data_IF_565832685076
#
_entry.id   IF_565832685076
#
_cell.length_a   1.000
_cell.length_b   1.000
_cell.length_c   1.000
_cell.angle_alpha   90.00
_cell.angle_beta   90.00
_cell.angle_gamma   90.00
#
_symmetry.space_group_name_H-M   'P 1'
#
loop_
_entity.id
_entity.type
_entity.pdbx_description
1 polymer ?
#
# COMPACT_ATOMS: atom_id res chain seq x y z
N UNK A 1 8.81 -58.89 -16.95
CA UNK A 1 9.20 -57.30 -17.40
C UNK A 1 7.87 -56.53 -17.01
N UNK A 2 6.36 -56.78 -17.36
CA UNK A 2 5.62 -56.06 -17.31
C UNK A 2 5.16 -55.19 -16.16
N UNK A 3 5.11 -55.89 -14.83
CA UNK A 3 5.22 -55.67 -13.62
C UNK A 3 5.96 -54.62 -12.93
N UNK A 4 7.27 -54.69 -14.13
CA UNK A 4 8.19 -53.65 -13.46
C UNK A 4 8.18 -52.00 -14.04
N UNK A 5 7.63 -52.56 -15.08
CA UNK A 5 7.01 -51.03 -16.07
C UNK A 5 5.62 -50.06 -15.21
N UNK A 6 5.03 -51.15 -15.14
CA UNK A 6 3.93 -50.80 -14.27
C UNK A 6 4.37 -49.76 -12.95
N UNK A 7 5.15 -50.44 -12.23
CA UNK A 7 5.45 -50.05 -10.94
C UNK A 7 6.48 -48.53 -11.45
N UNK A 8 7.00 -48.51 -12.01
CA UNK A 8 7.70 -47.24 -12.74
C UNK A 8 6.44 -46.44 -13.38
N UNK A 9 6.15 -46.48 -13.95
CA UNK A 9 4.78 -45.74 -14.51
C UNK A 9 3.87 -45.30 -13.50
N UNK A 10 3.32 -46.07 -12.37
CA UNK A 10 2.74 -45.41 -10.75
C UNK A 10 4.02 -44.60 -9.97
N UNK A 11 4.96 -44.28 -9.93
CA UNK A 11 5.72 -43.64 -9.68
C UNK A 11 6.29 -42.58 -10.00
N UNK A 12 6.24 -42.70 -11.59
CA UNK A 12 5.99 -41.51 -12.51
C UNK A 12 5.03 -40.38 -11.86
N UNK A 13 3.71 -41.19 -12.64
CA UNK A 13 2.52 -40.28 -12.11
C UNK A 13 2.58 -39.52 -10.51
N UNK A 14 2.41 -40.06 -9.57
CA UNK A 14 2.85 -40.10 -8.52
C UNK A 14 3.97 -38.79 -8.07
N UNK A 15 4.51 -38.87 -8.84
CA UNK A 15 6.04 -37.58 -8.78
C UNK A 15 5.01 -36.65 -9.15
N UNK A 16 4.37 -36.43 -10.72
CA UNK A 16 4.27 -35.54 -11.56
C UNK A 16 2.75 -34.47 -10.62
N UNK A 17 2.20 -35.91 -9.93
CA UNK A 17 1.16 -35.43 -9.33
C UNK A 17 1.28 -34.48 -8.04
N UNK A 18 2.74 -34.76 -7.30
CA UNK A 18 3.10 -33.82 -6.23
C UNK A 18 3.75 -32.54 -6.66
N UNK A 19 4.15 -32.77 -7.79
CA UNK A 19 4.73 -31.44 -8.46
C UNK A 19 4.01 -30.39 -8.87
N UNK A 20 2.46 -30.92 -9.61
CA UNK A 20 1.95 -30.34 -9.36
C UNK A 20 1.16 -29.85 -7.96
N UNK A 21 0.62 -30.85 -7.36
CA UNK A 21 0.26 -29.89 -6.00
C UNK A 21 1.47 -28.64 -5.16
N UNK A 22 2.91 -28.68 -4.92
CA UNK A 22 3.45 -27.77 -4.94
C UNK A 22 3.75 -26.71 -5.83
N UNK A 23 3.15 -26.73 -6.94
CA UNK A 23 3.16 -25.07 -7.94
C UNK A 23 1.76 -24.68 -7.62
N UNK A 24 1.04 -26.00 -7.16
CA UNK A 24 -0.29 -24.22 -6.23
C UNK A 24 -0.13 -24.04 -5.05
N UNK A 25 0.53 -24.34 -4.17
CA UNK A 25 1.12 -23.36 -3.00
C UNK A 25 1.85 -21.94 -3.68
N UNK A 26 0.76 -21.02 -4.22
CA UNK A 26 1.36 -19.84 -4.08
C UNK A 26 1.49 -19.12 -2.71
N UNK A 27 2.75 -19.18 -2.09
CA UNK A 27 3.14 -18.22 -0.85
C UNK A 27 2.96 -16.93 -1.18
N UNK A 28 1.09 -16.80 -0.51
CA UNK A 28 0.39 -15.55 -0.15
C UNK A 28 1.66 -14.63 0.72
N UNK A 29 2.36 -14.30 0.03
CA UNK A 29 3.37 -13.26 0.92
C UNK A 29 2.80 -12.65 1.08
N UNK A 30 1.95 -12.43 2.63
CA UNK A 30 1.21 -11.33 3.44
C UNK A 30 2.63 -10.29 3.26
N UNK A 31 2.08 -8.90 2.56
CA UNK A 31 2.62 -8.05 3.39
C UNK A 31 2.77 -7.29 4.13
N UNK A 32 3.86 -7.31 5.21
CA UNK A 32 3.77 -7.08 6.47
C UNK A 32 2.88 -4.91 6.23
N UNK A 33 1.71 -4.86 7.31
CA UNK A 33 1.10 -3.68 6.99
C UNK A 33 1.56 -2.99 7.77
N UNK A 34 1.59 -1.54 7.79
CA UNK A 34 2.25 -0.84 8.44
C UNK A 34 1.67 0.33 8.48
N UNK A 35 1.71 1.33 9.98
CA UNK A 35 0.49 2.33 10.23
C UNK A 35 1.16 3.54 9.80
N UNK A 36 0.61 4.13 8.70
CA UNK A 36 1.85 5.91 8.36
C UNK A 36 0.69 6.86 9.16
N UNK A 37 1.17 7.38 9.69
CA UNK A 37 0.99 9.15 10.28
C UNK A 37 1.37 10.07 9.53
N UNK A 38 0.63 10.90 9.00
CA UNK A 38 0.85 12.20 8.37
C UNK A 38 0.29 13.31 9.30
N UNK A 39 0.87 14.07 9.21
CA UNK A 39 0.61 15.73 10.22
C UNK A 39 0.75 16.87 9.02
N UNK A 40 -0.36 17.71 8.65
CA UNK A 40 -0.15 18.42 7.71
C UNK A 40 -0.39 20.04 8.70
N UNK A 41 0.66 20.74 8.06
CA UNK A 41 -0.32 22.30 8.89
C UNK A 41 -0.30 23.25 7.45
N UNK A 42 -1.57 23.51 7.62
CA UNK A 42 -1.71 24.84 6.49
C UNK A 42 -0.96 25.65 7.07
N UNK A 43 -0.96 26.69 6.27
CA UNK A 43 -0.42 28.07 6.58
C UNK A 43 -1.01 28.94 6.95
N UNK A 44 -1.19 29.72 7.66
CA UNK A 44 -1.62 30.83 8.47
C UNK A 44 -2.05 32.36 7.49
N UNK A 45 -1.40 32.13 6.18
CA UNK A 45 -1.53 33.45 5.39
C UNK A 45 -2.95 33.45 4.49
N UNK A 46 -3.19 34.65 4.31
CA UNK A 46 -4.71 34.52 3.33
C UNK A 46 -4.79 33.43 2.13
N UNK A 47 -5.94 32.82 1.86
CA UNK A 47 -5.89 31.96 0.74
C UNK A 47 -5.15 30.61 0.79
N UNK A 48 -4.38 30.58 1.79
CA UNK A 48 -3.52 29.16 2.08
C UNK A 48 -4.43 27.79 2.02
N UNK A 49 -5.38 27.88 2.29
CA UNK A 49 -6.18 26.44 2.55
C UNK A 49 -6.70 26.33 1.22
N UNK A 50 -7.89 25.07 0.82
CA UNK A 50 -8.11 24.45 -0.46
C UNK A 50 -8.72 23.44 -0.03
N UNK A 51 -9.93 23.39 -1.05
CA UNK A 51 -10.51 22.20 -1.57
C UNK A 51 -10.49 21.37 -2.22
N UNK A 52 -9.32 21.21 -2.57
CA UNK A 52 -8.69 20.28 -3.76
C UNK A 52 -8.65 18.62 -2.74
N UNK A 53 -8.84 17.82 -3.66
CA UNK A 53 -7.76 16.80 -3.11
C UNK A 53 -6.58 16.43 -3.07
N UNK A 54 -6.24 16.07 -2.28
CA UNK A 54 -4.79 15.96 -1.82
C UNK A 54 -4.56 14.54 -1.77
N UNK A 55 -3.49 14.39 -2.41
CA UNK A 55 -2.84 12.92 -2.14
C UNK A 55 -1.13 13.09 -2.36
N UNK A 56 -1.08 11.23 -1.64
CA UNK A 56 0.35 11.50 -1.51
C UNK A 56 1.17 9.69 -1.94
N UNK A 57 1.91 10.38 -2.33
CA UNK A 57 3.01 9.03 -2.61
C UNK A 57 4.73 9.45 -1.61
N UNK A 58 4.79 8.14 -1.24
CA UNK A 58 6.12 7.81 -0.53
C UNK A 58 6.95 6.71 -1.10
N UNK A 59 8.40 7.09 -1.39
CA UNK A 59 9.05 5.89 -2.36
C UNK A 59 10.20 5.81 -1.47
N UNK A 60 10.81 4.78 -1.64
CA UNK A 60 12.20 4.33 -1.35
C UNK A 60 12.95 4.78 -2.12
N UNK A 61 13.78 4.49 -1.73
CA UNK A 61 15.89 4.84 -2.40
C UNK A 61 15.80 4.10 -3.92
N UNK A 62 15.17 2.87 -4.24
CA UNK A 62 14.84 2.81 -5.50
C UNK A 62 13.76 2.81 -6.64
N UNK A 63 12.82 3.77 -5.43
CA UNK A 63 11.59 4.09 -6.57
C UNK A 63 10.18 3.46 -6.50
N UNK A 64 10.58 2.14 -5.66
CA UNK A 64 9.32 1.89 -4.96
C UNK A 64 8.56 2.50 -4.13
N UNK A 65 7.33 2.65 -4.05
CA UNK A 65 6.49 3.34 -3.60
C UNK A 65 5.08 2.66 -3.03
N UNK A 66 4.06 3.42 -2.31
CA UNK A 66 2.96 3.48 -1.73
C UNK A 66 2.47 5.15 -2.31
N UNK A 67 1.24 4.76 -3.12
CA UNK A 67 0.22 6.22 -3.38
C UNK A 67 -0.80 6.07 -2.37
N UNK A 68 -1.20 7.30 -2.30
CA UNK A 68 -2.95 7.67 -1.38
C UNK A 68 -3.10 8.61 -2.29
N UNK A 69 -4.43 8.18 -3.14
CA UNK A 69 -5.18 9.39 -3.65
C UNK A 69 -5.82 10.00 -3.18
N UNK A 70 -6.21 10.36 -1.36
CA UNK A 70 -7.02 11.06 -1.37
C UNK A 70 -6.52 10.76 0.73
N UNK A 71 -5.66 11.68 0.89
CA UNK A 71 -5.58 11.78 2.21
C UNK A 71 -6.74 11.42 3.33
N UNK A 72 -7.27 12.28 3.05
CA UNK A 72 -8.58 12.56 3.74
C UNK A 72 -9.80 11.09 4.01
N UNK A 73 -10.40 11.08 2.74
CA UNK A 73 -10.73 9.41 2.64
C UNK A 73 -10.05 8.41 2.90
N UNK A 74 -8.34 8.35 2.89
CA UNK A 74 -7.14 6.96 3.04
C UNK A 74 -7.20 7.01 5.05
N UNK A 75 -7.57 8.27 5.18
CA UNK A 75 -6.71 8.56 6.80
C UNK A 75 -7.27 9.32 7.36
N UNK A 76 -8.00 10.09 7.28
CA UNK A 76 -8.72 11.55 8.02
C UNK A 76 -9.19 11.25 9.14
N UNK A 77 -8.39 11.68 10.31
CA UNK A 77 -8.20 11.35 11.76
C UNK A 77 -8.46 12.37 12.77
N UNK A 78 -9.17 13.30 11.94
CA UNK A 78 -9.79 14.62 12.35
C UNK A 78 -11.53 14.15 13.25
N UNK A 79 -12.06 15.23 14.06
CA UNK A 79 -13.60 15.02 14.16
C UNK A 79 -14.34 14.79 12.87
N UNK A 80 -15.41 14.42 13.43
CA UNK A 80 -16.95 13.91 12.06
C UNK A 80 -17.16 15.44 11.52
N UNK A 81 -17.06 15.90 10.37
CA UNK A 81 -17.32 16.92 9.43
C UNK A 81 -16.27 17.63 9.68
N UNK A 82 -14.57 17.57 9.77
CA UNK A 82 -13.45 18.54 9.70
C UNK A 82 -13.64 19.35 8.79
N UNK A 83 -13.04 20.47 8.35
CA UNK A 83 -12.96 20.83 7.58
C UNK A 83 -11.15 20.87 6.79
N UNK A 84 -10.78 19.86 5.99
CA UNK A 84 -9.47 19.66 5.82
C UNK A 84 -8.64 20.36 5.29
N UNK A 85 -7.28 20.60 5.60
CA UNK A 85 -6.64 21.67 4.75
C UNK A 85 -6.97 23.24 4.84
N UNK A 86 -7.66 23.59 6.03
CA UNK A 86 -8.05 25.17 6.24
C UNK A 86 -7.07 25.84 6.95
N UNK A 87 -6.66 27.02 6.69
CA UNK A 87 -5.74 28.09 7.12
C UNK A 87 -5.91 28.08 8.95
N UNK A 88 -4.22 27.45 8.78
CA UNK A 88 -3.78 27.64 10.11
C UNK A 88 -4.26 25.67 10.73
N UNK A 89 -5.07 24.87 10.32
CA UNK A 89 -4.76 23.73 10.69
C UNK A 89 -3.64 23.27 10.82
N UNK A 90 -4.37 22.34 11.80
CA UNK A 90 -3.26 21.17 11.72
C UNK A 90 -3.68 20.34 11.92
N UNK A 91 -4.14 19.22 10.59
CA UNK A 91 -4.59 18.09 10.33
C UNK A 91 -3.92 16.79 10.54
N UNK A 92 -4.10 15.66 10.85
CA UNK A 92 -4.09 14.11 10.66
C UNK A 92 -4.27 13.36 10.13
N UNK A 93 -3.32 12.85 9.85
CA UNK A 93 -4.33 11.12 9.17
C UNK A 93 -3.59 10.20 9.20
N UNK A 94 -4.25 8.99 9.89
CA UNK A 94 -3.50 7.90 9.85
C UNK A 94 -3.73 6.72 9.54
N UNK A 95 -3.24 5.79 8.51
CA UNK A 95 -3.88 4.70 7.97
C UNK A 95 -3.15 3.31 7.78
N UNK A 96 -3.37 2.18 7.22
CA UNK A 96 -2.55 1.24 6.88
C UNK A 96 -2.54 0.91 5.55
N UNK A 97 -1.25 0.60 5.48
CA UNK A 97 -0.94 0.23 4.10
C UNK A 97 0.19 -1.15 4.04
N UNK A 98 0.72 -1.57 2.74
CA UNK A 98 1.69 -2.12 2.74
C UNK A 98 3.20 -1.19 3.54
N UNK A 99 3.58 -2.27 4.19
CA UNK A 99 5.09 -1.71 4.53
C UNK A 99 5.97 -1.81 3.30
N UNK A 100 6.77 -0.24 2.89
CA UNK A 100 7.56 -0.19 2.06
C UNK A 100 8.72 -1.16 2.91
N UNK A 101 9.48 -1.68 1.83
CA UNK A 101 10.21 -2.77 2.28
C UNK A 101 11.56 -1.89 2.71
N UNK A 102 12.01 -0.58 2.30
CA UNK A 102 13.35 0.18 2.75
C UNK A 102 12.52 1.64 3.26
N UNK A 103 13.36 2.25 4.13
CA UNK A 103 12.99 3.49 4.79
C UNK A 103 12.60 4.47 3.37
N UNK A 104 11.82 5.55 3.49
CA UNK A 104 11.12 6.56 3.07
C UNK A 104 12.28 7.40 2.56
N UNK A 105 12.53 7.66 1.07
CA UNK A 105 13.59 8.52 0.92
C UNK A 105 13.04 10.09 -0.26
N UNK A 106 12.17 9.36 -0.63
CA UNK A 106 10.90 10.20 -1.42
C UNK A 106 9.90 10.68 -1.03
N UNK A 107 8.70 12.06 -1.33
CA UNK A 107 7.82 12.31 -1.25
C UNK A 107 7.45 12.95 -2.01
N UNK A 108 6.13 12.79 -3.00
CA UNK A 108 5.51 13.11 -3.85
C UNK A 108 4.07 13.86 -2.92
N UNK A 109 3.57 15.18 -2.67
CA UNK A 109 2.38 15.72 -1.96
C UNK A 109 2.06 16.41 -3.90
N UNK A 110 0.29 16.07 -4.02
CA UNK A 110 -0.18 16.41 -5.24
C UNK A 110 -1.59 16.91 -4.42
N UNK A 111 -2.01 18.13 -5.04
CA UNK A 111 -3.33 18.43 -5.03
C UNK A 111 -3.83 18.86 -7.04
N UNK A 112 -5.19 18.32 -6.52
CA UNK A 112 -5.92 18.29 -7.80
C UNK A 112 -6.14 19.51 -8.74
N UNK A 113 -6.08 20.59 -8.08
CA UNK A 113 -6.40 21.57 -8.03
C UNK A 113 -7.60 22.17 -8.15
N UNK A 114 -9.00 21.47 -7.93
CA UNK A 114 -10.31 21.68 -7.77
C UNK A 114 -10.92 22.70 -6.69
N UNK A 115 -10.32 23.06 -5.85
CA UNK A 115 -10.46 23.70 -4.89
C UNK A 115 -9.89 25.44 -4.27
#
# INVERSE_FOLDING_TARGET
>A
MESKVAFILLLLLLCFSTVALSATVSLQQEDDVCVYTVFVRTSKKLNAGTDSNISLALYDDTGVGIALGNLEAWGGAMEKDHDYFERGNLDIFTGRVPCLSRPVCAMKLTSDGTG
#
